data_IF_048862680022
#
_entry.id   IF_048862680022
#
_cell.length_a   1.000
_cell.length_b   1.000
_cell.length_c   1.000
_cell.angle_alpha   90.00
_cell.angle_beta   90.00
_cell.angle_gamma   90.00
#
_symmetry.space_group_name_H-M   'P 1'
#
loop_
_entity.id
_entity.type
_entity.pdbx_description
1 polymer ?
#
# COMPACT_ATOMS: atom_id res chain seq x y z
N UNK A 1 -18.71 -3.58 -33.64
CA UNK A 1 -17.96 -3.43 -32.07
C UNK A 1 -18.72 -2.40 -31.68
N UNK A 2 -19.79 -2.54 -31.04
CA UNK A 2 -20.59 -1.73 -30.31
C UNK A 2 -20.45 -0.85 -28.80
N UNK A 3 -19.52 0.07 -28.70
CA UNK A 3 -18.74 0.73 -27.75
C UNK A 3 -20.47 1.26 -26.74
N UNK A 4 -21.38 1.47 -27.09
CA UNK A 4 -22.20 2.23 -26.50
C UNK A 4 -22.89 0.93 -25.52
N UNK A 5 -22.70 -0.55 -26.06
CA UNK A 5 -23.30 -1.50 -25.48
C UNK A 5 -21.92 -2.23 -24.22
N UNK A 6 -21.10 -1.82 -24.62
CA UNK A 6 -19.67 -2.05 -23.66
C UNK A 6 -19.81 -0.92 -22.58
N UNK A 7 -20.30 0.49 -22.79
CA UNK A 7 -20.81 1.46 -21.64
C UNK A 7 -21.19 1.11 -20.47
N UNK A 8 -22.68 0.48 -20.92
CA UNK A 8 -24.45 0.00 -20.78
C UNK A 8 -23.67 -0.92 -19.24
N UNK A 9 -22.78 -2.29 -20.18
CA UNK A 9 -22.21 -3.36 -19.46
C UNK A 9 -21.49 -2.88 -18.11
N UNK A 10 -20.88 -1.84 -18.21
CA UNK A 10 -19.64 -1.40 -17.44
C UNK A 10 -20.84 -0.72 -16.38
N UNK A 11 -21.70 0.23 -16.04
CA UNK A 11 -22.37 0.70 -15.37
C UNK A 11 -23.47 -0.89 -14.41
N UNK A 12 -23.80 -1.91 -15.42
CA UNK A 12 -23.90 -2.96 -14.86
C UNK A 12 -23.28 -4.02 -14.12
N UNK A 13 -22.01 -3.86 -13.88
CA UNK A 13 -21.49 -4.50 -13.07
C UNK A 13 -21.49 -3.61 -11.34
N UNK A 14 -22.25 -5.13 -10.69
CA UNK A 14 -22.57 -5.19 -9.63
C UNK A 14 -21.31 -5.06 -8.61
N UNK A 15 -21.76 -4.46 -7.34
CA UNK A 15 -20.10 -4.04 -6.25
C UNK A 15 -19.44 -5.25 -5.72
N UNK A 16 -18.49 -4.87 -6.29
CA UNK A 16 -17.23 -6.21 -5.59
C UNK A 16 -17.55 -7.01 -4.49
N UNK A 17 -18.24 -7.56 -3.85
CA UNK A 17 -18.53 -8.57 -3.13
C UNK A 17 -17.82 -8.21 -1.67
N UNK A 18 -17.14 -6.89 -1.52
CA UNK A 18 -16.97 -6.38 -0.15
C UNK A 18 -17.23 -5.03 0.31
N UNK A 19 -18.70 -5.07 -0.11
CA UNK A 19 -18.99 -3.14 0.84
C UNK A 19 -19.76 -3.14 2.06
N UNK A 20 -18.62 -2.80 2.38
CA UNK A 20 -18.59 -2.05 4.26
C UNK A 20 -19.44 -0.52 3.34
N UNK A 21 -20.81 -0.80 4.18
CA UNK A 21 -21.74 0.37 3.90
C UNK A 21 -21.79 1.07 2.79
N UNK A 22 -22.39 0.96 1.46
CA UNK A 22 -22.28 1.55 0.36
C UNK A 22 -22.05 3.25 -0.05
N UNK A 23 -21.13 3.32 -0.43
CA UNK A 23 -20.58 4.89 -0.34
C UNK A 23 -21.68 5.58 -0.99
N UNK A 24 -22.12 6.74 -0.25
CA UNK A 24 -23.07 7.20 -0.24
C UNK A 24 -23.41 8.25 -2.00
N UNK A 25 -21.81 8.12 -1.85
CA UNK A 25 -22.29 8.99 -3.88
C UNK A 25 -21.95 7.49 -4.97
N UNK A 26 -21.84 6.51 -4.90
CA UNK A 26 -21.52 6.01 -5.73
C UNK A 26 -21.89 4.17 -5.29
N UNK A 27 -23.21 4.43 -4.57
CA UNK A 27 -23.43 3.10 -3.92
C UNK A 27 -21.98 1.52 -3.56
N UNK A 28 -20.70 1.70 -3.82
CA UNK A 28 -19.49 1.47 -3.80
C UNK A 28 -19.14 0.64 -5.16
N UNK A 29 -19.99 1.44 -6.10
CA UNK A 29 -19.51 0.73 -7.72
C UNK A 29 -18.16 1.59 -8.33
N UNK A 30 -17.80 2.77 -7.79
CA UNK A 30 -16.22 2.96 -7.50
C UNK A 30 -16.26 3.96 -8.55
N UNK A 31 -17.50 4.78 -9.18
CA UNK A 31 -17.79 5.47 -10.44
C UNK A 31 -19.09 5.91 -9.84
N UNK A 32 -19.25 7.57 -10.38
CA UNK A 32 -20.27 8.41 -10.10
C UNK A 32 -20.57 8.16 -11.71
N UNK A 33 -21.76 8.01 -12.20
CA UNK A 33 -22.65 7.78 -13.63
C UNK A 33 -23.32 9.22 -13.69
N UNK A 34 -23.54 10.18 -14.87
CA UNK A 34 -24.54 11.21 -14.87
C UNK A 34 -24.80 10.93 -16.72
N UNK A 35 -25.49 11.95 -16.94
CA UNK A 35 -26.51 11.66 -18.26
C UNK A 35 -25.22 12.11 -19.72
N UNK A 36 -24.25 12.87 -19.05
CA UNK A 36 -23.26 13.25 -20.15
C UNK A 36 -21.78 12.68 -19.61
N UNK A 37 -21.66 12.38 -18.24
CA UNK A 37 -19.81 11.59 -18.18
C UNK A 37 -19.82 10.74 -16.90
N UNK A 38 -18.53 9.57 -16.84
CA UNK A 38 -18.47 8.90 -15.96
C UNK A 38 -17.05 9.33 -15.46
N UNK A 39 -17.14 9.21 -13.41
CA UNK A 39 -16.12 10.10 -12.92
C UNK A 39 -15.91 8.89 -11.99
N UNK A 40 -14.46 8.99 -11.55
CA UNK A 40 -14.23 7.45 -10.71
C UNK A 40 -14.86 8.46 -9.18
N UNK A 41 -15.27 7.75 -8.72
CA UNK A 41 -15.48 7.85 -6.93
C UNK A 41 -14.51 7.92 -6.31
N UNK A 42 -14.68 9.11 -5.08
CA UNK A 42 -13.09 8.80 -4.31
C UNK A 42 -13.10 7.42 -3.19
N UNK A 43 -13.83 7.05 -2.87
CA UNK A 43 -14.27 5.74 -2.19
C UNK A 43 -13.13 4.68 -3.30
N UNK A 44 -13.41 4.15 -4.44
CA UNK A 44 -12.23 3.52 -4.89
C UNK A 44 -10.98 3.71 -4.86
N UNK A 45 -10.36 4.75 -4.39
CA UNK A 45 -9.03 5.18 -4.28
C UNK A 45 -8.55 4.37 -3.03
N UNK A 46 -9.56 4.78 -1.64
CA UNK A 46 -9.69 4.05 -0.16
C UNK A 46 -9.93 2.75 -0.48
N UNK A 47 -10.96 1.97 -1.06
CA UNK A 47 -10.79 0.38 -1.26
C UNK A 47 -9.65 0.13 -1.86
N UNK A 48 -8.75 0.79 -2.69
CA UNK A 48 -7.66 0.13 -3.50
C UNK A 48 -6.31 -0.02 -2.35
N UNK A 49 -6.20 1.48 -1.54
CA UNK A 49 -5.46 1.40 -0.69
C UNK A 49 -5.18 0.44 0.50
N UNK A 50 -6.52 0.43 0.70
CA UNK A 50 -7.22 -1.21 1.67
C UNK A 50 -6.58 -2.33 1.46
N UNK A 51 -6.94 -2.81 0.45
CA UNK A 51 -6.50 -4.09 -0.68
C UNK A 51 -5.13 -4.24 -0.82
N UNK A 52 -4.70 -2.92 -0.80
CA UNK A 52 -3.29 -2.78 -0.90
C UNK A 52 -2.57 -2.96 0.41
N UNK A 53 -2.76 -2.38 1.42
CA UNK A 53 -2.45 -2.68 2.94
C UNK A 53 -2.59 -4.02 3.32
N UNK A 54 -3.96 -4.78 2.91
CA UNK A 54 -3.93 -5.76 3.48
C UNK A 54 -3.27 -7.26 2.77
N UNK A 55 -3.18 -7.13 1.16
CA UNK A 55 -2.21 -8.09 0.79
C UNK A 55 -0.60 -7.88 0.84
N UNK A 56 -0.22 -6.62 2.15
CA UNK A 56 1.08 -6.18 2.40
C UNK A 56 1.81 -7.39 3.35
N UNK A 57 0.57 -7.88 3.81
CA UNK A 57 0.67 -9.11 4.93
C UNK A 57 1.75 -8.72 5.93
N UNK A 58 0.98 -7.06 6.44
CA UNK A 58 1.91 -6.88 7.84
C UNK A 58 1.48 -7.31 8.71
N UNK A 59 2.14 -7.79 9.68
CA UNK A 59 1.54 -8.20 10.76
C UNK A 59 0.85 -7.22 11.86
N UNK A 60 0.06 -7.87 13.04
CA UNK A 60 -0.63 -6.41 13.74
C UNK A 60 0.46 -6.09 14.76
N UNK A 61 1.24 -6.62 14.95
CA UNK A 61 2.02 -6.13 16.11
C UNK A 61 2.99 -4.67 15.28
N UNK A 62 3.20 -4.84 13.83
CA UNK A 62 3.52 -3.78 13.18
C UNK A 62 2.59 -2.47 12.73
N UNK A 63 1.27 -2.76 12.58
CA UNK A 63 0.37 -2.09 11.68
C UNK A 63 0.02 -0.18 12.25
N UNK A 64 0.89 0.09 13.23
CA UNK A 64 0.88 0.98 14.08
C UNK A 64 2.19 1.42 13.45
N UNK A 65 3.05 1.06 13.27
CA UNK A 65 4.17 1.35 12.98
C UNK A 65 4.33 2.73 11.63
N UNK A 66 5.10 3.53 11.84
CA UNK A 66 5.48 4.75 11.00
C UNK A 66 6.65 5.33 10.86
N UNK A 67 7.27 6.20 9.43
CA UNK A 67 8.79 6.66 9.90
C UNK A 67 8.30 8.19 11.03
N UNK A 68 7.06 8.82 11.15
CA UNK A 68 6.62 9.83 12.03
C UNK A 68 6.96 9.21 13.75
N UNK A 69 6.67 8.02 13.57
CA UNK A 69 6.47 7.79 15.33
C UNK A 69 7.81 6.11 15.22
N UNK A 70 8.70 6.60 14.76
CA UNK A 70 10.02 5.89 15.00
C UNK A 70 10.96 6.63 15.81
N UNK A 71 11.52 6.10 16.81
CA UNK A 71 12.09 6.73 17.82
C UNK A 71 13.90 7.17 17.84
N UNK A 72 14.34 8.10 17.17
CA UNK A 72 15.34 8.48 16.33
C UNK A 72 16.09 9.79 17.78
N UNK A 73 16.23 8.46 19.09
CA UNK A 73 16.93 9.39 20.07
C UNK A 73 18.77 9.07 20.14
N UNK A 74 19.20 8.57 18.87
CA UNK A 74 20.45 8.22 18.70
C UNK A 74 20.90 8.71 17.65
N UNK A 75 21.99 9.02 16.98
CA UNK A 75 22.53 9.54 15.89
C UNK A 75 22.38 8.42 14.42
N UNK A 76 22.76 7.05 15.16
CA UNK A 76 22.53 5.90 14.14
C UNK A 76 21.03 5.79 13.97
N UNK A 77 20.00 5.53 14.49
CA UNK A 77 18.98 5.57 14.49
C UNK A 77 18.19 7.09 13.59
N UNK A 78 18.73 8.28 13.92
CA UNK A 78 18.59 9.33 13.01
C UNK A 78 19.32 9.16 11.46
N UNK A 79 20.32 8.81 11.04
CA UNK A 79 20.65 8.46 9.93
C UNK A 79 19.55 7.32 9.72
N UNK A 80 19.51 6.48 10.23
CA UNK A 80 18.84 4.93 9.55
C UNK A 80 16.99 5.73 8.91
N UNK A 81 16.90 6.63 9.94
CA UNK A 81 15.55 7.16 9.36
C UNK A 81 15.66 8.30 8.33
N UNK A 82 16.42 8.99 8.32
CA UNK A 82 17.10 9.66 7.00
C UNK A 82 16.81 9.44 6.13
N UNK A 83 17.84 8.10 5.53
CA UNK A 83 18.17 6.75 4.47
C UNK A 83 16.76 6.73 4.30
N UNK A 84 16.46 6.13 4.97
CA UNK A 84 14.79 5.42 4.30
C UNK A 84 13.84 6.45 3.88
N UNK A 85 13.43 7.68 4.90
CA UNK A 85 12.74 8.86 3.92
C UNK A 85 13.04 8.77 2.57
N UNK A 86 14.73 9.29 2.65
CA UNK A 86 14.94 9.76 1.31
C UNK A 86 14.79 8.34 0.39
N UNK A 87 15.03 6.78 0.68
CA UNK A 87 14.69 6.03 -0.05
C UNK A 87 13.00 5.81 -0.50
N UNK A 88 12.42 5.95 -0.03
CA UNK A 88 10.62 6.25 -0.17
C UNK A 88 10.53 7.55 -1.17
N UNK A 89 11.35 8.56 -0.58
CA UNK A 89 11.07 9.59 -1.98
C UNK A 89 11.51 9.35 -3.20
N UNK A 90 12.72 8.84 -3.34
CA UNK A 90 13.53 8.40 -4.84
C UNK A 90 13.14 7.48 -5.22
N UNK A 91 11.90 6.70 -4.99
CA UNK A 91 11.68 5.34 -5.03
C UNK A 91 11.14 5.58 -6.80
N UNK A 92 10.37 6.47 -6.93
CA UNK A 92 10.31 6.46 -8.24
C UNK A 92 10.82 7.06 -9.55
N UNK A 93 12.12 7.70 -9.27
CA UNK A 93 12.87 8.55 -9.56
C UNK A 93 14.54 7.91 -9.69
N UNK A 94 14.74 6.74 -9.02
CA UNK A 94 15.85 6.48 -9.16
C UNK A 94 16.22 5.82 -10.96
N UNK A 95 16.88 5.78 -11.33
CA UNK A 95 17.03 5.03 -12.55
C UNK A 95 17.45 3.76 -12.26
N UNK A 96 18.59 3.65 -11.36
CA UNK A 96 19.02 2.74 -10.96
C UNK A 96 17.85 1.80 -9.77
N UNK A 97 16.98 0.54 -10.02
CA UNK A 97 15.97 -0.33 -9.26
C UNK A 97 17.13 -0.88 -7.87
N UNK A 98 17.60 0.08 -7.22
CA UNK A 98 18.34 -0.51 -6.19
C UNK A 98 17.49 -0.95 -5.04
N UNK A 99 17.92 -1.94 -3.87
CA UNK A 99 17.03 -1.67 -2.67
C UNK A 99 17.72 -1.51 -1.31
N UNK A 100 16.83 -1.53 -0.50
CA UNK A 100 17.08 -1.09 1.39
C UNK A 100 17.78 -1.99 2.19
N UNK A 101 19.35 -2.04 2.34
CA UNK A 101 19.80 -2.83 3.57
C UNK A 101 19.80 -2.31 4.75
N UNK A 102 18.74 -2.61 5.43
CA UNK A 102 19.09 -2.25 7.23
C UNK A 102 19.71 -3.58 8.11
N UNK A 103 20.93 -2.78 8.67
CA UNK A 103 22.19 -3.61 9.46
C UNK A 103 21.90 -3.10 11.05
N UNK A 104 22.21 -3.54 11.82
CA UNK A 104 22.17 -3.65 12.91
C UNK A 104 21.75 -4.28 14.19
N UNK A 105 22.31 -4.28 15.40
CA UNK A 105 21.50 -5.28 16.27
C UNK A 105 20.05 -5.90 16.47
N UNK A 106 19.71 -6.81 17.80
CA UNK A 106 18.49 -7.00 17.68
C UNK A 106 17.90 -5.85 18.59
N UNK A 107 16.69 -6.03 18.35
CA UNK A 107 15.90 -4.19 18.72
C UNK A 107 16.47 -2.81 18.26
N UNK A 108 16.76 -2.71 17.41
CA UNK A 108 17.42 -1.45 16.81
C UNK A 108 16.04 -0.80 15.93
N UNK A 109 15.46 -1.24 15.58
CA UNK A 109 14.20 -1.03 15.09
C UNK A 109 14.12 -1.07 13.05
N UNK A 110 14.79 -2.03 12.69
CA UNK A 110 14.90 -2.04 11.47
C UNK A 110 13.34 -2.50 10.64
N UNK A 111 12.97 -3.15 11.36
CA UNK A 111 11.58 -3.95 11.30
C UNK A 111 10.59 -2.89 10.94
N UNK A 112 10.67 -1.78 12.23
CA UNK A 112 9.85 -0.93 12.06
C UNK A 112 10.12 -0.12 10.86
N UNK A 113 11.49 -0.06 10.60
CA UNK A 113 11.26 1.16 9.67
C UNK A 113 11.45 1.07 7.95
N UNK A 114 11.77 -1.03 7.94
CA UNK A 114 11.43 -1.14 6.89
C UNK A 114 9.54 -1.51 6.21
N UNK A 115 8.62 -2.07 7.63
CA UNK A 115 7.11 -1.79 7.50
C UNK A 115 6.84 -0.42 7.16
N UNK A 116 7.14 0.77 7.65
CA UNK A 116 7.14 1.86 7.83
C UNK A 116 6.79 2.34 6.37
N UNK A 117 8.62 2.11 5.93
CA UNK A 117 8.65 2.51 4.36
C UNK A 117 8.00 1.77 3.42
N UNK A 118 7.27 -0.14 3.68
CA UNK A 118 6.57 -0.09 2.71
C UNK A 118 5.04 0.05 2.69
N UNK A 119 4.89 0.72 4.08
CA UNK A 119 3.39 1.46 4.08
C UNK A 119 3.23 2.95 3.04
N UNK A 120 4.30 3.61 3.11
CA UNK A 120 4.14 4.76 2.46
C UNK A 120 4.41 4.50 1.18
N UNK A 121 4.93 3.46 0.61
CA UNK A 121 5.25 2.95 -0.47
C UNK A 121 3.84 2.44 -1.08
N UNK A 122 3.19 1.82 -0.54
CA UNK A 122 1.60 1.37 -0.45
C UNK A 122 0.70 2.99 -0.81
N UNK A 123 0.79 3.44 0.12
CA UNK A 123 0.13 4.80 0.24
C UNK A 123 0.47 5.70 -0.82
N UNK A 124 1.60 5.76 -1.44
CA UNK A 124 1.85 6.27 -2.82
C UNK A 124 1.26 5.50 -4.34
N UNK A 125 0.59 4.37 -3.67
CA UNK A 125 0.43 3.72 -4.94
C UNK A 125 1.01 2.42 -5.55
N UNK A 126 1.87 2.07 -4.25
CA UNK A 126 2.79 1.02 -5.03
C UNK A 126 1.88 -0.37 -4.28
N UNK A 127 2.30 -1.61 -5.03
CA UNK A 127 2.06 -2.66 -3.87
C UNK A 127 3.58 -3.12 -3.22
N UNK A 128 3.24 -4.42 -2.29
CA UNK A 128 4.39 -4.50 -1.90
C UNK A 128 3.88 -5.64 -0.70
N UNK A 129 4.83 -6.52 -0.40
CA UNK A 129 5.00 -7.60 0.63
C UNK A 129 5.53 -7.80 1.53
N UNK A 130 5.50 -8.05 2.76
CA UNK A 130 6.11 -8.34 4.10
C UNK A 130 6.25 -9.79 4.17
N UNK A 131 7.49 -10.20 4.26
CA UNK A 131 7.44 -11.79 4.87
C UNK A 131 8.61 -11.79 5.47
N UNK A 132 8.75 -12.21 6.51
CA UNK A 132 9.88 -12.81 7.42
C UNK A 132 10.29 -14.41 6.73
N UNK A 133 11.76 -14.26 6.60
CA UNK A 133 12.71 -14.72 5.74
C UNK A 133 12.56 -16.47 6.17
N UNK A 134 12.03 -16.71 7.81
CA UNK A 134 12.59 -17.77 7.99
C UNK A 134 10.87 -18.79 7.66
N UNK A 135 9.73 -17.68 7.62
CA UNK A 135 8.93 -18.39 7.16
C UNK A 135 8.42 -18.40 5.40
N UNK A 136 9.34 -17.58 4.83
CA UNK A 136 9.45 -17.65 3.15
C UNK A 136 9.89 -18.83 2.84
N UNK A 137 11.48 -19.52 3.78
CA UNK A 137 11.65 -20.68 3.37
C UNK A 137 10.99 -21.81 3.75
N UNK A 138 10.13 -21.87 4.57
CA UNK A 138 9.02 -23.17 4.96
C UNK A 138 8.00 -23.20 3.50
N UNK A 139 7.56 -21.68 3.29
CA UNK A 139 6.55 -21.56 2.52
C UNK A 139 6.79 -22.50 0.92
N UNK A 140 8.01 -22.24 0.76
CA UNK A 140 8.90 -22.06 -0.40
C UNK A 140 9.00 -23.80 -0.83
N UNK A 141 9.27 -24.66 0.45
CA UNK A 141 9.44 -26.09 0.52
C UNK A 141 8.70 -27.49 0.42
N UNK A 142 6.98 -26.31 0.72
CA UNK A 142 5.67 -27.12 0.34
C UNK A 142 5.37 -26.74 -1.20
#
# INVERSE_FOLDING_TARGET
MNFLRDIQSLAERGPTDQAEEGCPDCDGYGHIVTDSDVRICHCLADRQLKKRLTKANIPKRFQSKSLDNFKADIDQRRTALQRVRRFVKEFDVSAEKGGLFLLGAAGTGKTHLAVAALKELVEKGHTGLFYNAASMIRDFRN
#
